data_IF_176081283933
#
_entry.id   IF_176081283933
#
_cell.length_a   1.000
_cell.length_b   1.000
_cell.length_c   1.000
_cell.angle_alpha   90.00
_cell.angle_beta   90.00
_cell.angle_gamma   90.00
#
_symmetry.space_group_name_H-M   'P 1'
#
loop_
_entity.id
_entity.type
_entity.pdbx_description
1 polymer ?
#
# COMPACT_ATOMS: atom_id res chain seq x y z
N UNK A 1 -9.38 29.85 -3.98
CA UNK A 1 -10.74 29.41 -4.46
C UNK A 1 -10.38 28.12 -3.81
N UNK A 2 -12.02 27.90 -3.31
CA UNK A 2 -12.12 25.93 -3.01
C UNK A 2 -11.82 25.29 -4.08
N UNK A 3 -11.41 24.25 -3.99
CA UNK A 3 -11.10 22.95 -5.08
C UNK A 3 -12.61 22.38 -5.65
N UNK A 4 -12.70 22.57 -6.61
CA UNK A 4 -14.32 21.53 -7.33
C UNK A 4 -14.52 20.18 -6.18
N UNK A 5 -15.33 20.27 -6.16
CA UNK A 5 -15.78 18.87 -5.85
C UNK A 5 -15.54 17.76 -6.75
N UNK A 6 -15.04 16.41 -6.74
CA UNK A 6 -14.99 15.44 -7.43
C UNK A 6 -16.25 15.25 -7.95
N UNK A 7 -16.83 15.50 -9.26
CA UNK A 7 -18.36 15.11 -9.86
C UNK A 7 -18.27 13.20 -9.77
N UNK A 8 -18.69 12.99 -9.31
CA UNK A 8 -19.07 11.64 -8.95
C UNK A 8 -19.97 11.04 -8.90
N UNK A 9 -21.18 10.25 -10.07
CA UNK A 9 -22.66 9.81 -10.42
C UNK A 9 -22.51 8.74 -9.45
N UNK A 10 -21.90 8.04 -8.98
CA UNK A 10 -21.96 6.77 -7.94
C UNK A 10 -22.44 7.55 -6.40
N UNK A 11 -22.10 8.90 -6.62
CA UNK A 11 -21.52 9.33 -4.96
C UNK A 11 -23.29 10.13 -4.86
N UNK A 12 -23.52 11.34 -5.70
CA UNK A 12 -24.97 11.41 -6.26
C UNK A 12 -25.85 10.35 -6.65
N UNK A 13 -25.78 9.71 -6.66
CA UNK A 13 -27.10 8.97 -6.89
C UNK A 13 -27.35 7.67 -5.95
N UNK A 14 -26.40 7.97 -4.79
CA UNK A 14 -26.34 7.00 -3.53
C UNK A 14 -26.26 5.86 -4.00
N UNK A 15 -24.83 5.43 -4.87
CA UNK A 15 -24.95 3.84 -5.57
C UNK A 15 -23.39 3.90 -4.65
N UNK A 16 -22.33 4.68 -4.19
CA UNK A 16 -21.63 3.99 -3.54
C UNK A 16 -21.27 5.72 -2.34
N UNK A 17 -21.22 5.00 -1.11
CA UNK A 17 -20.66 5.69 -0.10
C UNK A 17 -18.98 5.37 0.41
N UNK A 18 -17.98 4.84 -0.32
CA UNK A 18 -16.59 4.58 0.26
C UNK A 18 -15.99 6.09 0.55
N UNK A 19 -16.60 7.11 -0.46
CA UNK A 19 -15.89 8.54 -0.16
C UNK A 19 -16.80 9.40 0.56
N UNK A 20 -16.41 8.76 1.94
CA UNK A 20 -17.53 9.65 3.14
C UNK A 20 -17.79 11.09 2.98
N UNK A 21 -16.37 12.10 2.64
CA UNK A 21 -16.38 13.79 2.60
C UNK A 21 -16.64 14.00 1.67
N UNK A 22 -16.85 13.73 0.33
CA UNK A 22 -16.89 13.98 -0.78
C UNK A 22 -17.96 15.22 -1.21
N UNK A 23 -18.61 15.78 0.02
CA UNK A 23 -19.77 16.62 -0.26
C UNK A 23 -18.69 17.76 0.53
N UNK A 24 -17.79 17.60 0.83
CA UNK A 24 -16.85 18.64 1.71
C UNK A 24 -15.85 19.03 0.78
N UNK A 25 -15.33 20.24 0.14
CA UNK A 25 -14.34 20.68 -0.06
C UNK A 25 -12.89 20.31 0.17
N UNK A 26 -11.95 20.07 -0.37
CA UNK A 26 -11.21 18.98 -0.15
C UNK A 26 -10.23 19.96 0.61
N UNK A 27 -9.66 21.12 0.70
CA UNK A 27 -9.38 21.79 1.98
C UNK A 27 -9.62 21.88 3.27
N UNK A 28 -10.91 21.82 3.57
CA UNK A 28 -11.82 21.31 4.11
C UNK A 28 -11.78 19.87 5.19
N UNK A 29 -11.34 18.97 3.88
CA UNK A 29 -11.25 17.63 4.34
C UNK A 29 -9.95 17.82 4.80
N UNK A 30 -8.58 18.52 4.29
CA UNK A 30 -7.09 18.38 4.64
C UNK A 30 -7.40 18.90 5.93
N UNK A 31 -7.85 19.99 6.24
CA UNK A 31 -7.54 20.97 7.37
C UNK A 31 -8.16 19.91 8.73
N UNK A 32 -9.54 19.62 8.40
CA UNK A 32 -10.30 18.66 9.52
C UNK A 32 -9.70 17.41 9.71
N UNK A 33 -9.17 16.57 8.55
CA UNK A 33 -8.41 15.20 9.31
C UNK A 33 -6.95 15.51 9.87
N UNK A 34 -6.44 17.14 9.68
CA UNK A 34 -4.95 17.60 10.32
C UNK A 34 -5.39 17.56 11.65
N UNK A 35 -6.77 18.77 12.06
CA UNK A 35 -6.98 18.50 13.67
C UNK A 35 -7.01 17.16 14.22
N UNK A 36 -8.09 16.63 13.68
CA UNK A 36 -8.43 15.02 14.04
C UNK A 36 -6.96 14.53 14.82
N UNK A 37 -5.87 14.61 13.70
CA UNK A 37 -4.76 13.66 14.02
C UNK A 37 -4.01 15.11 15.28
N UNK A 38 -3.79 15.79 14.94
CA UNK A 38 -3.16 16.93 15.90
C UNK A 38 -3.91 16.82 17.57
N UNK A 39 -5.16 16.21 17.52
CA UNK A 39 -5.38 16.65 19.08
C UNK A 39 -5.46 15.10 19.61
N UNK A 40 -4.39 14.32 18.63
CA UNK A 40 -4.47 12.46 19.48
C UNK A 40 -2.47 13.34 19.75
N UNK A 41 -1.70 13.67 18.89
CA UNK A 41 -0.50 13.59 18.83
C UNK A 41 -0.07 14.91 19.64
N UNK A 42 0.87 14.88 20.34
CA UNK A 42 1.87 15.86 20.90
C UNK A 42 3.09 16.06 20.65
N UNK A 43 2.97 16.57 19.04
CA UNK A 43 4.14 16.90 18.48
C UNK A 43 5.09 18.03 19.06
N UNK A 44 6.50 18.65 18.94
CA UNK A 44 6.82 19.96 18.96
C UNK A 44 6.81 20.48 18.17
N UNK A 45 6.95 19.85 16.88
CA UNK A 45 6.90 20.30 15.62
C UNK A 45 5.56 19.98 14.21
N UNK A 46 4.61 20.80 14.08
CA UNK A 46 3.72 20.41 13.02
C UNK A 46 4.52 20.48 11.42
N UNK A 47 4.61 19.60 11.08
CA UNK A 47 4.81 19.73 9.44
C UNK A 47 3.59 20.32 8.72
N UNK A 48 3.54 21.19 7.28
CA UNK A 48 2.74 21.25 6.79
C UNK A 48 2.16 19.64 6.59
N UNK A 49 0.83 20.26 6.03
CA UNK A 49 0.42 18.59 5.78
C UNK A 49 0.32 18.66 4.44
N UNK A 50 0.41 16.99 3.27
CA UNK A 50 0.83 16.98 2.25
C UNK A 50 -0.61 15.95 1.91
N UNK A 51 -1.08 17.44 0.98
CA UNK A 51 -2.66 17.03 0.17
C UNK A 51 -1.85 16.10 -1.09
N UNK A 52 -3.02 14.76 -1.46
CA UNK A 52 -3.03 14.45 -2.58
C UNK A 52 -3.71 14.84 -3.50
N UNK A 53 -3.37 14.21 -4.77
CA UNK A 53 -4.38 14.55 -6.08
C UNK A 53 -5.81 13.62 -5.79
N UNK A 54 -6.84 14.41 -5.89
CA UNK A 54 -8.33 14.74 -5.47
C UNK A 54 -8.92 13.28 -6.44
N UNK A 55 -8.55 12.93 -7.35
CA UNK A 55 -8.50 11.63 -8.57
C UNK A 55 -7.59 10.99 -8.83
N UNK A 56 -7.70 10.00 -9.28
CA UNK A 56 -6.06 8.94 -10.38
C UNK A 56 -5.36 8.85 -9.61
N UNK A 57 -5.15 9.22 -8.18
CA UNK A 57 -4.44 8.62 -7.53
C UNK A 57 -4.03 7.46 -6.76
N UNK A 58 -4.92 6.19 -7.30
CA UNK A 58 -5.17 4.88 -6.90
C UNK A 58 -4.33 3.83 -7.66
N UNK A 59 -3.65 3.58 -6.86
CA UNK A 59 -2.62 2.71 -7.84
C UNK A 59 -3.06 0.90 -7.96
N UNK A 60 -4.08 0.76 -6.56
CA UNK A 60 -4.71 -0.43 -6.80
C UNK A 60 -6.12 -0.68 -6.57
N UNK A 61 -7.25 -1.27 -7.10
CA UNK A 61 -8.36 -1.67 -6.88
C UNK A 61 -8.36 -3.20 -6.24
N UNK A 62 -9.41 -3.24 -5.41
CA UNK A 62 -10.35 -4.33 -5.31
C UNK A 62 -11.43 -4.52 -5.54
N UNK A 63 -11.84 -5.33 -7.12
CA UNK A 63 -13.61 -4.86 -7.45
C UNK A 63 -14.03 -6.22 -7.05
N UNK A 64 -15.43 -6.37 -7.01
CA UNK A 64 -16.16 -7.47 -6.72
C UNK A 64 -16.63 -7.70 -8.09
N UNK A 65 -16.71 -8.64 -8.61
CA UNK A 65 -17.19 -9.45 -9.57
C UNK A 65 -19.12 -9.83 -9.59
N UNK A 66 -19.51 -9.30 -9.98
CA UNK A 66 -21.26 -9.55 -9.59
C UNK A 66 -22.23 -9.51 -10.91
N UNK A 67 -23.51 -9.53 -11.09
CA UNK A 67 -24.04 -9.63 -12.68
C UNK A 67 -24.03 -10.78 -12.84
N UNK A 68 -24.12 -11.02 -14.47
CA UNK A 68 -24.24 -11.90 -14.50
C UNK A 68 -22.99 -12.59 -15.66
N UNK A 69 -23.39 -13.73 -16.53
CA UNK A 69 -22.16 -14.26 -17.30
C UNK A 69 -22.14 -13.33 -18.68
N UNK A 70 -23.14 -13.04 -18.88
CA UNK A 70 -22.88 -12.24 -20.52
C UNK A 70 -23.39 -10.40 -19.92
N UNK A 71 -23.20 -10.00 -18.72
CA UNK A 71 -23.17 -8.58 -17.98
C UNK A 71 -22.59 -8.75 -16.67
N UNK A 72 -21.12 -9.03 -16.43
CA UNK A 72 -20.13 -8.85 -15.54
C UNK A 72 -20.09 -7.25 -15.27
N UNK A 73 -20.06 -7.13 -14.02
CA UNK A 73 -19.87 -5.91 -13.01
C UNK A 73 -18.57 -6.09 -12.37
N UNK A 74 -17.68 -5.03 -12.56
CA UNK A 74 -16.55 -4.64 -11.73
C UNK A 74 -16.76 -3.60 -10.62
N UNK A 75 -16.57 -3.50 -9.34
CA UNK A 75 -16.73 -2.70 -8.60
C UNK A 75 -17.10 -3.15 -6.96
N UNK A 76 -17.88 -2.55 -6.13
CA UNK A 76 -18.37 -2.93 -4.77
C UNK A 76 -19.80 -3.87 -5.41
N UNK A 77 -20.38 -4.66 -4.19
CA UNK A 77 -21.27 -5.24 -4.13
C UNK A 77 -22.93 -4.76 -5.53
N UNK A 78 -23.14 -4.97 -6.25
CA UNK A 78 -24.22 -4.97 -7.06
C UNK A 78 -23.84 -3.63 -7.63
N UNK A 79 -22.79 -2.96 -7.91
CA UNK A 79 -22.41 -1.44 -7.92
C UNK A 79 -21.18 -1.80 -9.22
N UNK A 80 -21.64 -1.58 -10.58
CA UNK A 80 -20.18 -1.49 -11.15
C UNK A 80 -19.42 -0.27 -11.21
N UNK A 81 -18.40 -0.11 -10.83
CA UNK A 81 -17.36 1.32 -10.68
C UNK A 81 -16.33 1.39 -11.79
N UNK A 82 -16.60 1.31 -13.29
CA UNK A 82 -16.26 0.99 -14.09
C UNK A 82 -15.21 2.63 -14.26
N UNK A 83 -16.64 3.55 -14.16
CA UNK A 83 -16.22 5.09 -14.23
C UNK A 83 -15.59 5.88 -12.91
N UNK A 84 -15.47 4.94 -11.89
CA UNK A 84 -14.85 5.98 -10.32
C UNK A 84 -13.82 6.43 -10.51
N UNK A 85 -13.32 8.10 -10.38
CA UNK A 85 -12.62 9.03 -10.73
C UNK A 85 -11.75 8.56 -9.95
N UNK A 86 -11.27 7.56 -8.93
CA UNK A 86 -10.41 7.68 -8.07
C UNK A 86 -8.81 7.00 -8.67
N UNK A 87 -9.27 5.71 -9.35
CA UNK A 87 -8.50 4.64 -10.02
C UNK A 87 -7.66 5.40 -10.77
N UNK A 88 -6.40 5.21 -11.15
CA UNK A 88 -5.55 5.88 -11.74
C UNK A 88 -6.37 5.18 -13.37
N UNK A 89 -5.82 5.90 -14.23
CA UNK A 89 -6.35 5.84 -15.43
C UNK A 89 -6.32 4.34 -16.38
N UNK A 90 -5.04 3.55 -16.62
CA UNK A 90 -4.78 2.12 -16.74
C UNK A 90 -5.49 1.29 -16.08
N UNK A 91 -5.87 1.62 -14.92
CA UNK A 91 -6.93 0.46 -13.94
C UNK A 91 -8.26 0.75 -14.84
N UNK A 92 -8.77 1.77 -14.55
CA UNK A 92 -10.30 2.58 -15.41
C UNK A 92 -10.25 1.95 -16.73
N UNK A 93 -9.56 1.93 -17.61
CA UNK A 93 -9.73 1.16 -19.30
C UNK A 93 -9.14 -0.27 -18.51
N UNK A 94 -8.48 -1.16 -17.90
CA UNK A 94 -8.31 -2.33 -17.48
C UNK A 94 -9.65 -2.97 -17.12
N UNK A 95 -10.62 -2.28 -15.81
CA UNK A 95 -11.49 -2.55 -15.62
C UNK A 95 -13.21 -2.82 -16.79
N UNK A 96 -12.60 -2.30 -17.76
CA UNK A 96 -13.77 -2.17 -18.80
C UNK A 96 -13.27 -3.59 -19.55
N UNK A 97 -11.64 -3.64 -19.99
CA UNK A 97 -11.57 -4.71 -20.83
C UNK A 97 -11.50 -5.93 -19.96
N UNK A 98 -11.09 -6.22 -18.61
CA UNK A 98 -11.45 -7.08 -17.91
C UNK A 98 -13.20 -7.88 -17.39
N UNK A 99 -14.10 -6.89 -17.63
CA UNK A 99 -15.45 -7.37 -17.81
C UNK A 99 -15.83 -7.72 -19.36
N UNK A 100 -15.50 -7.32 -20.07
CA UNK A 100 -14.82 -7.61 -21.62
C UNK A 100 -14.34 -9.21 -21.44
N UNK A 101 -13.19 -9.83 -21.12
CA UNK A 101 -12.74 -10.75 -20.60
C UNK A 101 -13.32 -11.91 -19.88
N UNK A 102 -14.28 -11.39 -18.81
CA UNK A 102 -14.95 -12.22 -18.70
C UNK A 102 -15.80 -12.77 -19.14
N UNK A 103 -16.93 -12.33 -19.67
CA UNK A 103 -17.65 -12.50 -20.74
C UNK A 103 -17.39 -12.78 -21.71
N UNK A 104 -16.31 -12.70 -22.86
CA UNK A 104 -15.85 -13.98 -23.35
C UNK A 104 -15.83 -15.10 -23.12
N UNK A 105 -15.19 -15.00 -21.75
CA UNK A 105 -14.91 -16.29 -21.36
C UNK A 105 -15.86 -16.89 -20.54
N UNK A 106 -16.83 -16.52 -20.53
CA UNK A 106 -18.14 -17.56 -19.80
C UNK A 106 -17.61 -17.68 -18.54
N UNK A 107 -17.11 -16.62 -17.80
CA UNK A 107 -16.44 -16.77 -16.29
C UNK A 107 -17.95 -16.43 -15.31
N UNK A 108 -18.12 -17.27 -14.99
CA UNK A 108 -19.94 -17.16 -14.22
C UNK A 108 -18.92 -16.32 -12.92
N UNK A 109 -19.67 -15.29 -12.44
CA UNK A 109 -19.84 -13.83 -10.72
C UNK A 109 -20.13 -15.12 -10.22
N UNK A 110 -19.17 -15.23 -8.95
CA UNK A 110 -19.81 -15.88 -7.53
C UNK A 110 -20.86 -15.02 -7.12
N UNK A 111 -22.08 -15.90 -6.40
CA UNK A 111 -22.73 -14.97 -6.18
C UNK A 111 -23.21 -15.78 -4.69
N UNK A 112 -22.83 -14.94 -3.63
CA UNK A 112 -22.66 -15.66 -1.92
C UNK A 112 -24.24 -15.67 -1.64
N UNK A 113 -25.28 -15.66 -1.92
CA UNK A 113 -26.51 -15.59 -1.54
C UNK A 113 -26.92 -17.18 -2.14
N UNK A 114 -26.69 -17.45 -3.26
CA UNK A 114 -26.90 -19.02 -3.97
C UNK A 114 -25.54 -19.60 -3.68
N UNK A 115 -24.31 -19.76 -3.52
CA UNK A 115 -23.35 -20.27 -3.66
C UNK A 115 -22.45 -20.85 -4.86
N UNK A 116 -23.60 -19.81 -6.44
CA UNK A 116 -23.20 -20.14 -7.11
C UNK A 116 -22.08 -19.41 -7.94
N UNK A 117 -21.01 -19.85 -8.74
CA UNK A 117 -20.43 -19.44 -9.74
C UNK A 117 -18.84 -19.28 -8.93
N UNK A 118 -18.13 -18.60 -9.47
CA UNK A 118 -16.59 -19.08 -9.04
C UNK A 118 -15.60 -18.07 -9.09
N UNK A 119 -16.01 -16.59 -9.60
CA UNK A 119 -15.32 -15.38 -10.11
C UNK A 119 -15.84 -14.83 -8.83
N UNK A 120 -15.14 -14.41 -7.57
CA UNK A 120 -15.52 -13.71 -6.88
C UNK A 120 -14.78 -11.95 -6.65
N UNK A 121 -13.66 -11.76 -6.86
CA UNK A 121 -12.81 -10.73 -7.10
C UNK A 121 -12.02 -10.90 -8.20
N UNK A 122 -11.45 -9.28 -9.03
CA UNK A 122 -10.81 -8.90 -9.72
C UNK A 122 -9.50 -7.70 -8.73
N UNK A 123 -8.08 -8.03 -8.49
CA UNK A 123 -7.51 -7.28 -8.15
C UNK A 123 -6.58 -6.64 -9.25
N UNK A 124 -6.27 -4.95 -9.75
CA UNK A 124 -5.76 -4.45 -10.52
C UNK A 124 -5.04 -3.27 -9.63
N UNK A 125 -3.82 -4.07 -9.49
CA UNK A 125 -2.38 -2.98 -9.38
C UNK A 125 -2.03 -2.61 -10.67
N UNK A 126 -1.37 -0.78 -10.67
CA UNK A 126 -0.78 -0.06 -11.79
C UNK A 126 0.35 0.67 -11.33
N UNK A 127 1.46 -0.16 -11.85
CA UNK A 127 2.73 0.45 -11.85
C UNK A 127 3.13 1.90 -12.24
N UNK A 128 4.14 2.70 -11.66
CA UNK A 128 4.50 3.95 -12.13
C UNK A 128 4.86 4.14 -13.84
N UNK A 129 5.08 2.71 -14.40
CA UNK A 129 5.18 2.59 -15.99
C UNK A 129 4.44 2.37 -16.32
N UNK A 130 2.71 1.97 -15.88
CA UNK A 130 1.78 1.72 -16.47
C UNK A 130 1.33 0.42 -16.82
N UNK A 131 2.43 -0.58 -16.07
CA UNK A 131 2.16 -1.56 -16.50
C UNK A 131 1.35 -2.17 -15.54
N UNK A 132 0.28 -3.09 -15.50
CA UNK A 132 -0.44 -3.45 -14.74
C UNK A 132 -0.43 -5.58 -14.28
N UNK A 133 -0.79 -5.10 -12.71
CA UNK A 133 -0.69 -6.91 -12.38
C UNK A 133 -2.03 -7.04 -12.43
N UNK A 134 -2.92 -7.63 -12.84
CA UNK A 134 -4.16 -8.57 -12.78
C UNK A 134 -3.95 -9.98 -11.70
N UNK A 135 -4.88 -9.83 -10.50
CA UNK A 135 -5.42 -11.18 -10.04
C UNK A 135 -6.56 -11.09 -9.84
N UNK A 136 -6.82 -12.64 -10.22
CA UNK A 136 -8.42 -13.36 -10.79
C UNK A 136 -8.72 -13.77 -9.09
N UNK A 137 -9.25 -13.88 -8.34
CA UNK A 137 -9.57 -14.41 -7.14
C UNK A 137 -10.72 -15.45 -7.35
N UNK A 138 -10.72 -16.67 -6.87
CA UNK A 138 -11.79 -17.29 -7.51
C UNK A 138 -11.54 -18.48 -6.45
N UNK A 139 -13.13 -19.39 -6.35
CA UNK A 139 -13.57 -19.93 -5.01
C UNK A 139 -12.67 -21.37 -5.21
N UNK A 140 -11.97 -21.87 -6.63
CA UNK A 140 -11.81 -22.86 -6.94
C UNK A 140 -11.11 -22.85 -7.68
N UNK A 141 -10.30 -23.82 -8.54
CA UNK A 141 -8.76 -24.08 -9.65
C UNK A 141 -9.26 -23.92 -10.75
N UNK A 142 -11.16 -24.03 -10.85
CA UNK A 142 -11.66 -24.31 -12.27
C UNK A 142 -11.34 -23.27 -13.09
N UNK A 143 -11.07 -21.97 -12.67
CA UNK A 143 -10.93 -21.01 -13.54
C UNK A 143 -9.46 -20.93 -14.47
N UNK A 144 -8.32 -21.86 -13.52
CA UNK A 144 -7.02 -21.96 -14.15
C UNK A 144 -6.90 -22.05 -15.51
N UNK A 145 -7.50 -23.12 -16.38
CA UNK A 145 -7.64 -23.44 -17.68
C UNK A 145 -7.59 -22.85 -18.77
N UNK A 146 -8.79 -21.79 -18.05
CA UNK A 146 -9.23 -20.61 -18.75
C UNK A 146 -8.55 -19.67 -18.70
N UNK A 147 -8.15 -19.30 -17.76
CA UNK A 147 -6.85 -18.21 -18.31
C UNK A 147 -5.80 -18.53 -18.59
N UNK A 148 -5.16 -19.81 -18.57
CA UNK A 148 -4.32 -20.58 -19.39
C UNK A 148 -4.58 -20.56 -21.15
N UNK A 149 -5.64 -20.98 -21.42
CA UNK A 149 -6.01 -20.86 -22.72
C UNK A 149 -6.31 -19.54 -23.35
N UNK A 150 -6.66 -18.65 -22.36
CA UNK A 150 -6.84 -17.60 -23.63
C UNK A 150 -6.35 -16.30 -22.85
N UNK A 151 -5.13 -16.76 -22.32
CA UNK A 151 -3.87 -15.71 -21.86
C UNK A 151 -3.84 -14.73 -23.29
N UNK A 152 -3.21 -14.86 -24.07
CA UNK A 152 -2.94 -14.28 -25.42
C UNK A 152 -4.51 -13.24 -25.71
N UNK A 153 -5.67 -13.70 -25.67
CA UNK A 153 -6.53 -12.81 -25.92
C UNK A 153 -6.55 -12.04 -24.75
N UNK A 154 -6.37 -12.11 -23.34
CA UNK A 154 -5.75 -11.18 -22.18
C UNK A 154 -5.07 -10.01 -22.48
N UNK A 155 -4.14 -10.82 -22.53
CA UNK A 155 -3.12 -9.51 -23.30
C UNK A 155 -3.42 -8.67 -24.60
N UNK A 156 -4.18 -9.17 -25.25
CA UNK A 156 -4.94 -8.17 -26.25
C UNK A 156 -5.93 -7.06 -26.10
N UNK A 157 -6.33 -7.40 -25.06
CA UNK A 157 -7.40 -6.74 -24.55
C UNK A 157 -7.10 -5.48 -23.60
N UNK A 158 -5.69 -5.75 -22.75
CA UNK A 158 -5.21 -5.39 -21.44
C UNK A 158 -3.95 -5.17 -21.67
N UNK A 159 -3.42 -4.86 -23.04
CA UNK A 159 -1.68 -4.89 -23.60
C UNK A 159 -0.74 -4.38 -22.54
N UNK A 160 -1.02 -3.43 -21.46
CA UNK A 160 -0.20 -3.44 -20.11
C UNK A 160 -0.11 -4.08 -19.30
N UNK A 161 -0.64 -5.56 -19.64
CA UNK A 161 -0.72 -6.63 -18.32
C UNK A 161 0.83 -6.75 -18.75
N UNK A 162 1.19 -6.69 -17.27
CA UNK A 162 2.70 -7.64 -17.08
C UNK A 162 2.58 -9.01 -15.73
N UNK A 163 1.58 -8.97 -15.12
CA UNK A 163 1.50 -9.80 -14.51
C UNK A 163 0.15 -10.47 -14.24
N UNK A 164 -0.16 -11.67 -14.46
CA UNK A 164 -1.47 -12.42 -14.38
C UNK A 164 -1.19 -13.53 -13.59
N UNK A 165 -2.17 -13.51 -12.15
CA UNK A 165 -2.21 -14.88 -11.17
C UNK A 165 -3.87 -15.05 -11.25
N UNK A 166 -4.05 -16.66 -10.52
CA UNK A 166 -5.31 -16.91 -9.97
C UNK A 166 -4.97 -17.34 -8.88
N UNK A 167 -5.69 -16.06 -7.89
CA UNK A 167 -5.42 -16.87 -6.09
C UNK A 167 -7.25 -17.32 -5.99
N UNK A 168 -6.54 -18.85 -5.40
CA UNK A 168 -7.96 -19.58 -4.94
C UNK A 168 -8.29 -19.48 -3.58
N UNK A 169 -9.67 -18.84 -3.07
CA UNK A 169 -9.90 -18.13 -2.46
C UNK A 169 -11.63 -19.26 -2.03
N UNK A 170 -11.60 -20.65 -1.10
CA UNK A 170 -12.63 -21.55 -0.83
C UNK A 170 -13.58 -20.97 0.30
N UNK A 171 -13.25 -20.18 1.06
CA UNK A 171 -14.44 -19.51 2.25
C UNK A 171 -14.79 -18.80 1.70
N UNK A 172 -16.44 -18.96 2.40
CA UNK A 172 -17.77 -18.12 2.26
C UNK A 172 -17.62 -16.67 3.44
N UNK A 173 -16.18 -16.53 3.85
CA UNK A 173 -16.00 -15.62 4.85
C UNK A 173 -15.27 -14.10 3.68
N UNK A 174 -15.81 -13.03 4.35
CA UNK A 174 -15.41 -12.06 3.86
C UNK A 174 -13.74 -11.41 3.54
N UNK A 175 -13.07 -13.04 3.68
CA UNK A 175 -12.19 -13.12 3.47
C UNK A 175 -11.86 -12.61 1.69
N UNK A 176 -10.25 -11.76 1.04
CA UNK A 176 -10.63 -11.38 0.01
C UNK A 176 -9.71 -12.34 -1.32
N UNK A 177 -8.88 -12.93 0.18
CA UNK A 177 -7.31 -14.00 -0.78
C UNK A 177 -7.52 -14.84 -0.11
N UNK A 178 -6.98 -16.19 -0.72
CA UNK A 178 -6.90 -17.46 0.18
C UNK A 178 -5.44 -17.69 0.02
N UNK A 179 -4.33 -18.51 0.35
CA UNK A 179 -3.42 -18.96 0.72
C UNK A 179 -2.54 -19.24 -0.86
N UNK A 180 -3.24 -19.40 -2.02
CA UNK A 180 -2.80 -20.55 -2.98
C UNK A 180 -3.02 -19.10 -4.10
N UNK A 181 -1.39 -19.18 -4.43
CA UNK A 181 -1.00 -18.10 -5.98
C UNK A 181 -0.79 -18.81 -7.18
N UNK A 182 -1.54 -18.63 -8.09
CA UNK A 182 -1.20 -20.01 -9.14
C UNK A 182 -0.58 -18.62 -10.19
N UNK A 183 0.30 -18.47 -10.83
CA UNK A 183 0.85 -17.77 -11.47
C UNK A 183 0.11 -18.20 -13.16
N UNK A 184 -0.03 -16.90 -13.95
CA UNK A 184 -0.77 -17.13 -15.49
C UNK A 184 0.18 -16.64 -16.45
N UNK A 185 1.05 -15.63 -15.86
CA UNK A 185 1.98 -14.93 -16.65
C UNK A 185 3.56 -15.62 -16.40
N UNK A 186 4.19 -15.12 -17.51
CA UNK A 186 5.91 -15.50 -17.56
C UNK A 186 6.43 -14.31 -16.58
N UNK A 187 5.70 -13.31 -16.26
CA UNK A 187 6.54 -12.15 -15.19
C UNK A 187 5.73 -12.93 -14.04
N UNK A 188 6.64 -12.48 -12.61
CA UNK A 188 6.33 -13.21 -11.69
C UNK A 188 5.53 -11.68 -10.85
N UNK A 189 6.89 -10.46 -11.11
CA UNK A 189 6.40 -9.47 -10.08
C UNK A 189 6.27 -8.03 -11.06
N UNK A 190 5.67 -7.46 -10.70
CA UNK A 190 5.29 -5.44 -11.35
C UNK A 190 6.51 -4.72 -10.56
N UNK A 191 7.51 -4.52 -11.59
CA UNK A 191 8.10 -3.19 -11.36
C UNK A 191 7.48 -1.88 -10.74
N UNK A 192 7.94 -1.42 -9.90
CA UNK A 192 7.16 -0.23 -9.38
C UNK A 192 8.27 0.48 -9.27
N UNK A 193 9.16 1.07 -10.30
CA UNK A 193 9.91 2.21 -9.67
C UNK A 193 9.12 4.20 -9.24
N UNK A 194 9.95 4.09 -8.27
CA UNK A 194 9.38 5.42 -7.52
C UNK A 194 10.56 6.37 -6.94
N UNK A 195 9.89 7.34 -7.07
CA UNK A 195 10.81 8.66 -6.69
C UNK A 195 11.49 9.36 -5.28
N UNK A 196 12.33 8.89 -4.47
CA UNK A 196 12.41 9.28 -3.25
C UNK A 196 13.53 10.26 -3.04
N UNK A 197 12.62 11.31 -3.29
CA UNK A 197 13.84 13.18 -3.30
C UNK A 197 12.98 13.43 -2.28
N UNK A 198 14.45 14.20 -1.11
CA UNK A 198 13.79 15.56 -0.28
C UNK A 198 13.26 16.15 -0.75
N UNK A 199 12.00 16.16 -0.18
CA UNK A 199 11.20 17.61 -0.25
C UNK A 199 11.32 18.90 0.06
N UNK A 200 12.63 19.13 0.54
CA UNK A 200 13.26 20.54 0.33
C UNK A 200 14.29 20.84 -0.56
N UNK A 201 14.74 19.41 -1.53
CA UNK A 201 15.45 20.17 -2.42
C UNK A 201 14.81 20.15 -3.77
N UNK A 202 14.87 21.26 -4.26
CA UNK A 202 14.67 21.47 -6.01
C UNK A 202 15.39 20.34 -6.71
N UNK A 203 14.25 20.13 -7.45
CA UNK A 203 14.36 18.68 -8.61
C UNK A 203 15.85 19.27 -9.50
N UNK A 204 17.00 19.01 -9.10
CA UNK A 204 18.24 18.94 -9.71
C UNK A 204 18.46 17.60 -10.29
N UNK A 205 19.00 17.99 -11.49
CA UNK A 205 19.46 17.15 -12.39
C UNK A 205 19.90 15.61 -11.77
N UNK A 206 19.42 14.14 -11.45
CA UNK A 206 20.31 13.16 -11.01
C UNK A 206 18.76 12.28 -10.53
N UNK A 207 17.77 12.81 -9.99
CA UNK A 207 16.46 12.12 -9.04
C UNK A 207 16.97 10.59 -9.32
N UNK A 208 17.27 9.31 -8.57
CA UNK A 208 17.93 8.35 -8.66
C UNK A 208 16.02 7.89 -8.11
N UNK A 209 15.76 7.25 -9.02
CA UNK A 209 14.56 5.93 -8.62
C UNK A 209 15.10 4.88 -7.90
N UNK A 210 13.75 4.47 -6.49
CA UNK A 210 14.17 3.31 -6.10
C UNK A 210 13.22 2.68 -7.05
N UNK A 211 13.96 1.05 -7.40
CA UNK A 211 13.00 -0.09 -7.83
C UNK A 211 12.33 -0.90 -6.02
N UNK A 212 11.19 -0.32 -6.64
CA UNK A 212 10.73 -1.71 -5.93
C UNK A 212 9.66 -2.82 -6.72
N UNK A 213 9.95 -3.91 -6.55
CA UNK A 213 9.28 -5.38 -7.12
C UNK A 213 7.84 -5.64 -6.42
N UNK A 214 7.01 -5.79 -6.63
CA UNK A 214 5.94 -5.96 -6.47
C UNK A 214 5.47 -7.38 -6.83
N UNK A 215 5.72 -8.59 -6.15
CA UNK A 215 4.75 -9.37 -6.06
C UNK A 215 3.38 -9.68 -5.64
N UNK A 216 2.63 -10.56 -6.25
CA UNK A 216 0.91 -10.21 -6.09
C UNK A 216 0.20 -10.42 -4.76
N UNK A 217 1.20 -10.79 -3.94
CA UNK A 217 0.64 -11.14 -2.45
C UNK A 217 1.10 -9.69 -1.50
N UNK A 218 2.41 -9.11 -1.92
CA UNK A 218 3.12 -8.06 -1.87
C UNK A 218 1.75 -6.42 -0.81
N UNK A 219 2.00 -6.01 0.19
CA UNK A 219 1.63 -5.23 0.35
C UNK A 219 2.37 -3.73 -0.11
N UNK A 220 1.56 -2.78 -0.58
CA UNK A 220 2.28 -1.56 -1.15
C UNK A 220 1.26 -0.39 -0.81
N UNK A 221 1.51 1.10 -0.70
CA UNK A 221 1.33 2.12 -0.47
C UNK A 221 -0.43 2.41 -1.83
N UNK A 222 -1.49 2.56 -1.80
CA UNK A 222 -2.29 2.69 -2.91
C UNK A 222 -2.52 4.14 -3.40
N UNK A 223 -1.50 5.00 -2.39
CA UNK A 223 -1.42 5.97 -3.51
C UNK A 223 0.06 6.32 -3.77
N UNK A 224 0.86 6.23 -4.56
CA UNK A 224 1.97 6.14 -4.90
C UNK A 224 2.95 7.86 -4.80
N UNK A 225 2.33 8.69 -4.89
CA UNK A 225 3.03 10.28 -4.78
C UNK A 225 2.88 10.21 -2.96
N UNK A 226 1.36 9.83 -2.35
CA UNK A 226 1.92 9.94 -1.13
C UNK A 226 2.88 8.92 -0.31
N UNK A 227 2.78 8.09 -0.83
CA UNK A 227 4.65 7.02 -0.67
C UNK A 227 5.29 7.42 -0.89
N UNK A 228 5.89 7.77 -1.66
CA UNK A 228 6.94 8.76 -1.90
C UNK A 228 7.45 9.64 -1.31
N UNK A 229 6.94 10.77 -0.84
CA UNK A 229 6.90 11.53 0.25
C UNK A 229 6.95 11.00 1.47
N UNK A 230 6.33 9.88 2.04
CA UNK A 230 6.63 8.92 2.87
C UNK A 230 7.91 9.07 3.26
N UNK A 231 8.26 7.85 2.46
CA UNK A 231 9.86 7.36 2.11
C UNK A 231 10.87 8.48 1.94
N UNK A 232 10.44 9.41 1.25
CA UNK A 232 11.48 10.71 1.12
C UNK A 232 11.64 11.46 2.63
N UNK A 233 10.68 11.55 3.29
CA UNK A 233 10.23 12.00 5.01
C UNK A 233 11.10 10.94 5.98
N UNK A 234 11.05 9.98 5.78
CA UNK A 234 11.54 8.85 6.92
C UNK A 234 13.02 8.98 6.26
N UNK A 235 14.10 8.87 5.12
CA UNK A 235 15.08 8.94 4.83
C UNK A 235 15.73 10.05 5.02
N UNK A 236 15.01 11.21 5.14
CA UNK A 236 15.24 12.70 5.29
C UNK A 236 15.80 12.66 6.88
N UNK A 237 14.76 12.19 7.54
CA UNK A 237 15.08 12.15 8.93
C UNK A 237 16.12 11.04 9.60
N UNK A 238 16.60 9.96 8.94
CA UNK A 238 17.26 9.03 9.35
C UNK A 238 18.61 9.50 8.85
N UNK A 239 18.92 10.65 7.96
CA UNK A 239 19.94 10.87 7.42
C UNK A 239 21.10 11.25 8.67
N UNK A 240 22.51 10.30 8.28
CA UNK A 240 23.90 10.61 9.15
C UNK A 240 23.81 9.05 9.99
N UNK A 241 22.60 8.75 9.93
CA UNK A 241 22.67 7.27 10.54
C UNK A 241 23.75 6.08 10.09
N UNK A 242 24.41 5.19 10.78
CA UNK A 242 24.53 4.32 10.56
C UNK A 242 24.36 2.92 10.22
N UNK A 243 23.05 3.18 10.84
CA UNK A 243 21.62 1.92 11.29
C UNK A 243 21.09 2.17 11.38
N UNK A 244 19.98 1.54 10.53
CA UNK A 244 18.72 1.14 11.00
C UNK A 244 17.93 -0.42 10.37
N UNK A 245 16.73 -0.42 11.49
CA UNK A 245 15.69 -1.35 11.18
C UNK A 245 14.86 -0.84 10.93
N UNK A 246 13.93 -1.62 9.77
CA UNK A 246 12.77 -1.67 8.89
C UNK A 246 11.80 -2.39 9.88
N UNK A 247 10.86 -2.26 10.68
CA UNK A 247 10.05 -3.12 11.80
C UNK A 247 8.72 -3.01 10.77
N UNK A 248 8.07 -4.47 10.50
CA UNK A 248 7.05 -4.22 9.39
C UNK A 248 7.30 -3.96 8.04
N UNK A 249 8.14 -4.03 7.49
CA UNK A 249 8.99 -3.52 5.87
C UNK A 249 8.43 -3.78 5.16
N UNK A 250 7.54 -4.82 4.94
CA UNK A 250 6.79 -5.29 3.29
C UNK A 250 7.72 -5.36 2.44
N UNK A 251 7.25 -4.60 1.11
CA UNK A 251 8.53 -4.84 -0.04
C UNK A 251 9.23 -3.86 0.15
N UNK A 252 9.58 -3.06 1.51
CA UNK A 252 10.91 -3.20 1.99
C UNK A 252 11.44 -1.47 1.14
N UNK A 253 10.05 -0.64 1.22
CA UNK A 253 10.04 0.79 0.56
C UNK A 253 10.73 1.86 1.55
N UNK A 254 10.80 1.60 3.07
CA UNK A 254 11.30 2.23 3.98
C UNK A 254 12.80 1.81 3.66
N UNK A 255 13.16 0.55 4.16
CA UNK A 255 14.85 0.20 3.72
C UNK A 255 15.45 0.79 2.80
N UNK A 256 15.01 0.12 2.08
CA UNK A 256 15.70 1.02 0.37
C UNK A 256 15.38 2.33 0.41
N UNK A 257 14.83 3.19 0.57
CA UNK A 257 15.19 4.48 0.65
C UNK A 257 16.14 5.11 1.75
N UNK A 258 16.31 4.42 3.04
CA UNK A 258 17.18 5.00 4.00
C UNK A 258 18.39 4.75 3.73
N UNK A 259 18.70 3.03 2.89
CA UNK A 259 19.63 2.71 2.39
C UNK A 259 20.56 3.89 1.01
N UNK A 260 19.01 4.23 0.07
CA UNK A 260 19.29 5.13 -0.77
C UNK A 260 20.01 6.45 -0.22
N UNK A 261 19.66 6.91 1.15
CA UNK A 261 19.88 8.20 1.71
C UNK A 261 21.32 8.04 2.48
N UNK A 262 22.05 6.78 2.37
CA UNK A 262 23.22 6.77 2.81
C UNK A 262 23.79 6.28 4.20
N UNK A 263 22.50 5.44 4.66
CA UNK A 263 22.70 4.54 6.36
C UNK A 263 23.26 3.39 5.79
N UNK A 264 24.42 3.11 6.19
CA UNK A 264 25.36 2.09 5.60
C UNK A 264 24.84 0.58 6.05
N UNK A 265 23.64 0.83 7.28
CA UNK A 265 23.36 -1.36 7.50
C UNK A 265 22.01 -0.89 7.97
N UNK A 266 20.89 -1.54 6.96
CA UNK A 266 19.83 -1.73 6.95
C UNK A 266 19.48 -2.81 7.24
N UNK A 267 18.43 -3.15 8.35
CA UNK A 267 17.58 -5.21 8.33
C UNK A 267 15.81 -4.48 8.07
N UNK A 268 15.12 -5.16 7.06
CA UNK A 268 14.30 -5.14 7.46
C UNK A 268 13.53 -6.27 7.63
N UNK A 269 12.44 -6.16 8.73
CA UNK A 269 11.69 -7.36 9.05
C UNK A 269 10.47 -7.50 8.88
N UNK A 270 10.17 -8.63 8.19
CA UNK A 270 8.84 -9.08 7.48
C UNK A 270 8.38 -10.44 7.97
N UNK A 271 6.76 -10.57 8.04
CA UNK A 271 6.60 -11.61 7.92
C UNK A 271 6.45 -12.72 7.09
N UNK A 272 6.24 -12.13 5.81
CA UNK A 272 6.17 -12.52 4.48
C UNK A 272 7.40 -13.39 3.83
N UNK A 273 7.27 -14.33 4.02
CA UNK A 273 8.96 -15.19 3.40
C UNK A 273 8.93 -14.43 1.83
N UNK A 274 7.52 -14.33 1.14
CA UNK A 274 7.76 -14.16 -0.41
C UNK A 274 8.18 -12.93 -0.12
N UNK A 275 7.75 -11.73 0.62
CA UNK A 275 8.25 -10.66 0.63
C UNK A 275 9.80 -10.11 0.69
N UNK A 276 10.15 -10.91 1.89
CA UNK A 276 11.65 -11.24 2.44
C UNK A 276 12.25 -11.65 0.94
N UNK A 277 11.87 -12.29 0.81
CA UNK A 277 13.01 -12.94 -0.54
C UNK A 277 12.77 -11.99 -2.06
N UNK A 278 11.91 -11.26 -2.05
CA UNK A 278 11.80 -10.15 -3.14
C UNK A 278 12.51 -9.28 -2.51
N UNK A 279 12.54 -8.48 -1.45
CA UNK A 279 13.57 -7.75 -0.78
C UNK A 279 14.80 -7.92 -0.98
N UNK A 280 15.37 -9.10 -0.76
CA UNK A 280 16.74 -9.55 -0.92
C UNK A 280 17.45 -9.70 -2.36
N UNK A 281 16.51 -10.04 -3.09
CA UNK A 281 16.67 -9.83 -4.56
C UNK A 281 16.71 -8.04 -5.33
N UNK A 282 16.27 -7.29 -4.78
CA UNK A 282 16.37 -5.78 -4.73
C UNK A 282 17.59 -5.44 -3.80
N UNK A 283 18.36 -5.72 -2.64
CA UNK A 283 18.92 -5.27 -2.03
C UNK A 283 19.94 -5.66 -2.66
N UNK A 284 20.55 -7.29 -3.11
CA UNK A 284 21.36 -7.82 -3.88
C UNK A 284 21.83 -6.87 -4.83
N UNK A 285 20.94 -6.54 -5.75
CA UNK A 285 20.95 -5.41 -6.91
C UNK A 285 21.46 -4.43 -6.55
N UNK A 286 20.66 -3.53 -6.03
CA UNK A 286 20.77 -2.18 -6.12
C UNK A 286 21.76 -1.69 -4.66
N UNK A 287 21.91 -2.46 -3.85
CA UNK A 287 22.25 -1.93 -2.48
C UNK A 287 23.06 -3.72 -1.51
N UNK A 288 24.10 -4.26 -2.33
CA UNK A 288 24.61 -4.98 -2.20
C UNK A 288 25.38 -4.27 -0.66
N UNK A 289 25.54 -5.65 0.91
CA UNK A 289 25.72 -5.49 1.39
C UNK A 289 25.67 -4.42 3.07
N UNK A 290 24.36 -3.41 2.41
CA UNK A 290 24.21 -2.57 2.87
C UNK A 290 22.98 -2.88 3.33
N UNK A 291 21.79 -3.43 2.73
CA UNK A 291 20.14 -4.39 3.19
C UNK A 291 20.47 -5.05 3.24
N UNK A 292 19.61 -5.64 4.09
CA UNK A 292 19.26 -7.31 4.34
C UNK A 292 17.51 -7.22 4.81
N UNK A 293 17.26 -8.52 4.34
CA UNK A 293 15.69 -8.76 5.11
C UNK A 293 15.46 -9.77 5.57
N UNK A 294 14.98 -9.88 6.67
CA UNK A 294 14.78 -11.15 7.57
C UNK A 294 13.15 -11.55 7.80
N UNK A 295 12.96 -12.99 7.49
CA UNK A 295 11.58 -13.14 7.58
C UNK A 295 11.27 -13.55 8.85
N UNK A 296 10.71 -12.75 9.57
CA UNK A 296 9.65 -12.64 10.85
C UNK A 296 8.62 -12.20 11.74
N UNK A 297 8.14 -12.47 12.59
CA UNK A 297 7.86 -11.52 13.45
C UNK A 297 8.17 -10.06 14.28
N UNK A 298 8.18 -9.08 14.06
CA UNK A 298 9.02 -8.13 14.87
C UNK A 298 9.58 -7.71 16.09
N UNK A 299 8.31 -8.53 16.77
CA UNK A 299 8.35 -8.46 17.89
C UNK A 299 9.31 -9.32 18.93
N UNK A 300 9.23 -10.37 17.83
CA UNK A 300 10.02 -11.84 18.49
C UNK A 300 11.87 -11.46 17.69
N UNK A 301 11.50 -10.91 16.52
CA UNK A 301 12.75 -10.92 16.09
C UNK A 301 13.70 -9.80 17.09
N UNK A 302 13.39 -8.71 17.44
CA UNK A 302 13.71 -7.55 18.47
C UNK A 302 14.39 -8.25 19.52
N UNK A 303 13.88 -8.90 20.19
CA UNK A 303 13.48 -9.32 21.41
C UNK A 303 15.38 -10.53 21.43
N UNK A 304 15.63 -11.18 20.28
CA UNK A 304 16.76 -11.58 19.98
C UNK A 304 17.97 -11.04 19.54
N UNK A 305 18.02 -9.34 19.08
CA UNK A 305 19.22 -8.90 19.16
C UNK A 305 19.83 -8.70 19.85
N UNK A 306 21.16 -8.30 20.28
CA UNK A 306 22.08 -7.95 21.08
C UNK A 306 22.96 -6.92 20.66
N UNK A 307 22.22 -5.82 19.91
CA UNK A 307 22.44 -4.59 19.53
C UNK A 307 21.15 -3.99 19.33
N UNK A 308 21.70 -2.64 19.35
CA UNK A 308 20.03 -1.72 18.87
C UNK A 308 21.22 -1.07 17.63
N UNK A 309 19.90 -0.97 16.69
CA UNK A 309 20.35 0.20 15.59
C UNK A 309 20.16 2.10 15.92
N UNK A 310 21.02 2.53 15.23
CA UNK A 310 20.77 4.22 15.74
C UNK A 310 19.20 4.81 15.54
N UNK A 311 18.58 4.20 14.37
CA UNK A 311 17.31 4.44 13.92
C UNK A 311 16.43 3.05 13.89
N UNK A 312 14.99 3.05 14.17
CA UNK A 312 14.19 1.82 14.17
C UNK A 312 13.01 2.71 13.13
N UNK A 313 12.50 2.28 12.09
CA UNK A 313 11.42 2.47 11.54
C UNK A 313 10.14 1.64 11.49
N UNK A 314 9.11 1.65 11.69
CA UNK A 314 8.04 1.20 12.06
C UNK A 314 6.81 1.84 11.49
N UNK A 315 6.16 0.77 10.22
CA UNK A 315 4.72 0.84 9.82
C UNK A 315 3.80 0.51 9.87
N UNK A 316 3.32 -0.08 11.13
CA UNK A 316 2.69 -1.70 11.67
C UNK A 316 1.09 -1.42 10.95
N UNK A 317 0.61 -2.16 10.62
CA UNK A 317 -1.08 -2.38 10.67
C UNK A 317 -1.61 -1.37 11.60
N UNK A 318 -3.43 -1.28 11.01
CA UNK A 318 -4.20 -0.41 12.39
C UNK A 318 -4.13 -0.76 13.74
N UNK A 319 -3.58 -1.58 13.80
CA UNK A 319 -3.98 -1.35 15.52
C UNK A 319 -2.52 -1.31 15.83
N UNK A 320 -1.41 -0.51 15.56
CA UNK A 320 -0.38 -0.32 15.99
C UNK A 320 1.23 -1.37 16.27
N UNK A 321 1.66 -0.64 16.92
CA UNK A 321 2.95 -1.78 17.32
C UNK A 321 2.68 -2.42 18.42
N UNK A 322 1.96 -2.49 19.15
CA UNK A 322 1.44 -3.11 20.32
C UNK A 322 2.31 -3.52 21.71
N UNK A 323 2.07 -3.35 22.57
CA UNK A 323 2.83 -3.30 24.22
C UNK A 323 3.56 -3.78 24.27
N UNK A 324 3.98 -4.77 23.76
CA UNK A 324 5.37 -5.80 23.76
C UNK A 324 6.27 -4.67 23.05
N UNK A 325 6.17 -4.72 21.94
CA UNK A 325 7.26 -3.76 21.24
C UNK A 325 7.56 -2.20 21.51
N UNK A 326 6.49 -2.06 21.84
CA UNK A 326 6.30 -0.32 22.24
C UNK A 326 7.39 -0.58 23.90
N UNK A 327 7.05 -1.30 24.50
CA UNK A 327 7.81 -1.61 25.55
C UNK A 327 9.39 -1.83 25.29
N UNK A 328 9.83 -2.83 24.18
CA UNK A 328 10.76 -3.04 24.13
C UNK A 328 11.89 -1.88 23.45
N UNK A 329 11.16 -0.80 22.92
CA UNK A 329 11.04 0.50 22.41
C UNK A 329 11.72 1.03 23.39
N UNK A 330 10.80 1.11 24.52
CA UNK A 330 10.82 2.35 26.20
C UNK A 330 12.06 1.81 26.50
N UNK A 331 12.23 0.41 26.75
CA UNK A 331 13.65 -0.13 27.21
C UNK A 331 14.97 -0.29 26.78
N UNK A 332 14.76 0.27 25.18
CA UNK A 332 15.81 -0.32 24.75
C UNK A 332 16.72 1.15 24.62
N UNK A 333 18.07 1.25 23.79
CA UNK A 333 18.76 2.36 23.80
C UNK A 333 18.87 2.88 22.83
N UNK A 334 17.74 2.54 21.71
CA UNK A 334 17.81 3.52 20.41
C UNK A 334 17.35 4.51 20.42
N UNK A 335 17.70 5.61 20.15
CA UNK A 335 17.65 7.14 20.14
C UNK A 335 17.12 7.92 19.53
N UNK A 336 16.59 6.68 17.90
CA UNK A 336 15.43 7.57 17.12
C UNK A 336 14.38 6.55 16.63
N UNK A 337 13.21 6.75 16.67
CA UNK A 337 12.24 5.98 15.85
C UNK A 337 11.15 7.08 15.20
N UNK A 338 11.72 6.30 13.81
CA UNK A 338 10.39 7.11 12.80
C UNK A 338 8.84 6.34 12.98
N UNK A 339 8.12 6.36 13.04
CA UNK A 339 6.49 5.98 13.34
C UNK A 339 6.02 6.68 12.16
N UNK A 340 5.76 5.81 11.32
CA UNK A 340 4.38 6.11 9.90
C UNK A 340 2.76 5.25 10.39
N UNK A 341 1.98 5.96 10.68
CA UNK A 341 0.28 5.20 10.90
C UNK A 341 -0.37 5.70 10.11
N UNK A 342 -1.10 4.67 9.72
CA UNK A 342 -2.72 5.21 9.04
C UNK A 342 -3.99 5.19 10.38
N UNK A 343 -3.16 5.26 11.58
CA UNK A 343 -4.36 5.44 12.32
C UNK A 343 -3.77 6.33 13.79
N UNK A 344 -4.09 7.67 13.73
CA UNK A 344 -3.39 8.33 14.83
C UNK A 344 -4.14 7.76 16.27
N UNK A 345 -4.91 7.36 16.39
CA UNK A 345 -5.21 6.38 17.86
C UNK A 345 -4.62 5.47 18.32
N UNK A 346 -4.18 4.52 17.53
CA UNK A 346 -3.44 3.30 17.71
C UNK A 346 -1.71 3.88 17.88
N UNK A 347 -1.38 5.17 17.21
CA UNK A 347 0.07 5.75 17.39
C UNK A 347 0.06 6.42 18.66
N UNK A 348 -1.42 7.18 19.14
CA UNK A 348 -1.23 7.63 20.40
C UNK A 348 -1.25 6.89 22.01
N UNK A 349 -1.51 6.27 21.33
CA UNK A 349 -1.78 4.59 22.62
C UNK A 349 -0.55 4.10 22.71
N UNK A 350 0.26 4.17 21.34
CA UNK A 350 1.20 3.51 22.02
C UNK A 350 2.71 4.10 22.13
N UNK A 351 2.64 5.51 22.09
CA UNK A 351 3.62 6.66 22.46
C UNK A 351 2.93 7.01 24.09
N UNK A 352 1.63 6.50 24.43
CA UNK A 352 1.50 6.68 25.80
C UNK A 352 2.64 5.72 26.64
N UNK A 353 3.33 4.29 25.97
CA UNK A 353 3.77 2.97 26.80
C UNK A 353 5.44 3.57 25.87
N UNK A 354 5.88 4.63 25.50
CA UNK A 354 7.08 5.00 25.29
C UNK A 354 7.48 6.46 26.06
N UNK A 355 6.93 6.61 27.09
CA UNK A 355 7.39 7.85 27.78
C UNK A 355 8.37 8.62 27.67
N UNK A 356 9.92 7.52 28.11
CA UNK A 356 11.16 8.49 27.43
C UNK A 356 11.31 8.84 25.86
N UNK A 357 10.44 8.81 24.76
CA UNK A 357 10.65 9.63 23.61
C UNK A 357 9.57 10.68 23.89
N UNK A 358 10.21 11.85 22.83
CA UNK A 358 9.43 12.76 22.38
C UNK A 358 8.94 13.09 20.86
N UNK A 359 8.17 13.52 20.92
CA UNK A 359 7.69 13.72 19.05
C UNK A 359 7.87 14.68 18.69
N UNK A 360 9.24 15.21 18.46
CA UNK A 360 9.94 15.98 17.56
C UNK A 360 9.58 16.84 16.75
N UNK A 361 9.02 15.98 15.64
CA UNK A 361 8.24 16.26 14.08
C UNK A 361 7.15 15.69 13.80
N UNK A 362 6.41 15.81 13.41
CA UNK A 362 4.71 15.41 12.77
C UNK A 362 4.27 15.72 11.32
N UNK A 363 3.98 14.85 10.60
CA UNK A 363 3.52 15.24 9.34
C UNK A 363 2.18 14.25 9.12
N UNK A 364 1.15 14.99 8.42
CA UNK A 364 0.27 14.73 8.17
C UNK A 364 0.22 14.21 6.48
N UNK A 365 0.00 12.71 5.85
CA UNK A 365 -0.49 13.05 4.47
C UNK A 365 -1.76 12.32 4.03
N UNK A 366 -2.26 12.76 3.41
CA UNK A 366 -3.66 12.29 2.91
C UNK A 366 -3.05 11.17 2.02
N UNK A 367 -2.96 10.25 2.68
CA UNK A 367 -2.86 9.23 1.91
C UNK A 367 -4.35 8.59 1.05
N UNK A 368 -5.67 8.94 1.74
CA UNK A 368 -6.86 8.53 1.12
C UNK A 368 -7.85 9.67 1.45
N UNK A 369 -7.44 10.50 -0.04
CA UNK A 369 -8.58 11.64 -0.46
C UNK A 369 -10.03 10.86 -0.21
N UNK A 370 -10.79 12.09 0.35
CA UNK A 370 -12.21 12.22 0.50
C UNK A 370 -13.13 10.89 1.46
N UNK A 371 -12.14 10.30 2.49
CA UNK A 371 -12.59 9.98 3.28
C UNK A 371 -12.01 10.13 4.48
N UNK A 372 -12.37 9.70 5.69
CA UNK A 372 -11.71 10.42 7.42
C UNK A 372 -10.31 9.30 7.63
N UNK A 373 -9.26 8.98 6.32
CA UNK A 373 -8.20 8.14 7.11
C UNK A 373 -7.28 9.26 6.50
N UNK A 374 -6.31 9.23 6.99
CA UNK A 374 -4.74 9.63 6.38
C UNK A 374 -3.70 9.16 7.35
N UNK A 375 -2.44 9.58 7.19
CA UNK A 375 -1.08 8.38 7.30
C UNK A 375 -0.46 9.61 7.96
N UNK A 376 -0.10 9.31 9.26
CA UNK A 376 0.60 10.28 9.65
C UNK A 376 2.19 9.91 10.45
N UNK A 377 3.53 10.33 9.83
CA UNK A 377 4.77 10.01 10.06
C UNK A 377 5.60 11.22 11.14
N UNK A 378 5.64 10.15 12.13
CA UNK A 378 6.30 11.25 13.60
C UNK A 378 7.88 11.06 13.71
N UNK A 379 8.27 11.83 13.75
CA UNK A 379 9.96 11.48 14.28
C UNK A 379 9.39 11.41 15.69
N UNK A 380 10.76 10.69 16.60
CA UNK A 380 10.66 10.48 18.05
C UNK A 380 11.74 10.06 18.41
N UNK A 381 12.46 10.92 19.22
CA UNK A 381 13.18 10.75 20.22
C UNK A 381 13.80 11.09 21.58
N UNK A 382 14.41 10.36 21.65
CA UNK A 382 14.95 10.17 23.54
C UNK A 382 15.73 12.22 23.75
#
# INVERSE_FOLDING_TARGET
MAEPIIDCEYFAKDLCRSCARLDMPYDEQLATKFEGVRALIDAKTWLPSLASKPESFRNKVKLVVSGTIDRPQLGITDVDLRDCPLPTTGIRIATAQLAEFIRECAIQPYNPATDRGVLKYVIVTESTTGQLMVRFVARRRGVQGILFKKYERLCELVPMLAVCTLNVQPERKAIIEGEEEILISEQRSLPMPIVVSDPAQEMSAGVQRLHLELRPQSFFQTNTEMAEALYARAAHWAQGAESAWDLYCGVGGFALALAQAGVKNVVGVEVSPDAVAAGNEQAAKYFPDVVSFVAGDATAWVREQTTTPQVVVVNPPRRGIGAELAQWLEQSEVPTVIYSSCNARSLAADLEKMPSYSVEQAQMLDMFPHTDHSETIALLKR
#
